data_IF_334072630192
#
_entry.id   IF_334072630192
#
_cell.length_a   1.000
_cell.length_b   1.000
_cell.length_c   1.000
_cell.angle_alpha   90.00
_cell.angle_beta   90.00
_cell.angle_gamma   90.00
#
_symmetry.space_group_name_H-M   'P 1'
#
loop_
_entity.id
_entity.type
_entity.pdbx_description
1 polymer ?
#
# COMPACT_ATOMS: atom_id res chain seq x y z
N UNK A 1 -31.38 3.59 -9.43
CA UNK A 1 -31.40 2.46 -8.49
C UNK A 1 -30.87 1.30 -8.38
N UNK A 2 -29.19 1.82 -8.16
CA UNK A 2 -28.36 1.41 -8.06
C UNK A 2 -27.82 0.59 -6.69
N UNK A 3 -27.79 -0.94 -7.21
CA UNK A 3 -27.47 -1.80 -6.42
C UNK A 3 -25.46 -1.86 -5.43
N UNK A 4 -25.49 -1.43 -4.27
CA UNK A 4 -24.57 -1.28 -3.93
C UNK A 4 -23.97 -2.24 -2.72
N UNK A 5 -23.75 -3.50 -3.14
CA UNK A 5 -23.90 -4.87 -2.45
C UNK A 5 -22.09 -4.43 -1.76
N UNK A 6 -23.02 -3.90 -0.21
CA UNK A 6 -22.00 -3.90 0.46
C UNK A 6 -21.50 -5.16 0.69
N UNK A 7 -20.37 -5.41 1.38
CA UNK A 7 -19.56 -6.84 2.07
C UNK A 7 -20.38 -7.45 2.79
N UNK A 8 -21.47 -6.80 3.23
CA UNK A 8 -22.63 -6.90 4.19
C UNK A 8 -24.05 -7.99 3.47
N UNK A 9 -23.93 -7.80 2.70
CA UNK A 9 -24.69 -8.62 1.61
C UNK A 9 -24.44 -9.92 1.10
N UNK A 10 -22.77 -10.23 1.13
CA UNK A 10 -21.75 -11.72 0.96
C UNK A 10 -21.85 -12.48 1.51
N UNK A 11 -22.33 -12.53 3.34
CA UNK A 11 -22.97 -13.28 4.19
C UNK A 11 -24.01 -13.82 4.12
N UNK A 12 -24.65 -14.10 3.18
CA UNK A 12 -25.70 -14.75 2.70
C UNK A 12 -25.68 -16.32 2.94
N UNK A 13 -25.77 -16.73 3.65
CA UNK A 13 -26.00 -18.02 4.37
C UNK A 13 -24.94 -19.37 3.80
N UNK A 14 -23.90 -19.75 4.32
CA UNK A 14 -23.11 -20.95 3.66
C UNK A 14 -24.18 -22.33 3.51
N UNK A 15 -24.35 -22.49 2.22
CA UNK A 15 -25.00 -23.51 2.10
C UNK A 15 -24.03 -24.61 0.96
N UNK A 16 -22.86 -24.88 1.92
CA UNK A 16 -22.50 -26.45 1.27
C UNK A 16 -21.72 -26.54 0.73
N UNK A 17 -20.98 -25.98 -0.10
CA UNK A 17 -19.67 -26.71 -0.69
C UNK A 17 -18.49 -26.38 -0.62
N UNK A 18 -17.90 -25.34 0.38
CA UNK A 18 -16.65 -25.10 0.68
C UNK A 18 -16.39 -25.62 2.05
N UNK A 19 -14.44 -26.14 2.17
CA UNK A 19 -14.20 -26.56 3.61
C UNK A 19 -14.31 -25.38 4.40
N UNK A 20 -14.11 -26.11 5.88
CA UNK A 20 -14.25 -25.22 7.34
C UNK A 20 -12.94 -24.05 6.58
N UNK A 21 -13.60 -22.74 7.42
CA UNK A 21 -12.84 -21.77 7.42
C UNK A 21 -13.05 -20.96 6.13
N UNK A 22 -13.64 -21.50 4.93
CA UNK A 22 -14.08 -20.61 3.78
C UNK A 22 -15.17 -20.66 3.35
N UNK A 23 -15.76 -19.40 2.62
CA UNK A 23 -17.04 -18.28 2.53
C UNK A 23 -17.23 -18.98 1.18
N UNK A 24 -18.17 -19.29 0.81
CA UNK A 24 -19.01 -19.35 -0.88
C UNK A 24 -19.23 -17.89 -1.31
N UNK A 25 -18.70 -17.44 -2.45
CA UNK A 25 -19.21 -16.41 -2.87
C UNK A 25 -19.72 -15.94 -4.34
N UNK A 26 -21.24 -16.37 -4.49
CA UNK A 26 -21.72 -16.13 -5.93
C UNK A 26 -22.01 -15.22 -6.89
N UNK A 27 -21.61 -14.00 -6.36
CA UNK A 27 -21.83 -12.94 -7.34
C UNK A 27 -20.84 -11.89 -7.23
N UNK A 28 -19.33 -12.49 -7.72
CA UNK A 28 -18.17 -11.65 -7.87
C UNK A 28 -18.37 -10.58 -8.42
N UNK A 29 -17.77 -9.57 -7.69
CA UNK A 29 -17.99 -8.82 -8.52
C UNK A 29 -17.35 -8.32 -9.59
N UNK A 30 -16.94 -6.90 -10.31
CA UNK A 30 -16.46 -7.26 -11.64
C UNK A 30 -14.67 -6.61 -11.62
N UNK A 31 -14.30 -5.86 -10.35
CA UNK A 31 -13.13 -5.57 -9.84
C UNK A 31 -12.73 -6.66 -9.05
N UNK A 32 -12.84 -7.72 -8.72
CA UNK A 32 -12.36 -9.12 -8.00
C UNK A 32 -12.41 -10.31 -9.36
N UNK A 33 -10.93 -10.18 -9.76
CA UNK A 33 -10.25 -11.45 -10.69
C UNK A 33 -10.04 -12.89 -9.43
N UNK A 34 -10.47 -13.90 -10.14
CA UNK A 34 -10.13 -14.96 -9.06
C UNK A 34 -9.19 -16.16 -10.20
N UNK A 35 -7.88 -16.12 -10.19
CA UNK A 35 -7.18 -16.53 -10.92
C UNK A 35 -7.19 -18.56 -11.00
N UNK A 36 -8.34 -18.82 -10.22
CA UNK A 36 -8.73 -20.14 -10.14
C UNK A 36 -10.64 -20.23 -10.48
N UNK A 37 -10.86 -21.47 -10.89
CA UNK A 37 -12.33 -21.93 -10.54
C UNK A 37 -13.06 -21.84 -9.17
N UNK A 38 -12.64 -21.22 -8.12
CA UNK A 38 -13.57 -21.69 -7.39
C UNK A 38 -14.25 -20.58 -6.64
N UNK A 39 -15.37 -20.37 -5.82
CA UNK A 39 -15.98 -19.78 -5.20
C UNK A 39 -15.84 -19.52 -3.64
N UNK A 40 -15.16 -20.19 -3.56
CA UNK A 40 -14.44 -20.27 -1.72
C UNK A 40 -13.90 -19.70 -1.55
N UNK A 41 -13.96 -18.66 -0.75
CA UNK A 41 -12.87 -17.53 0.06
C UNK A 41 -12.61 -17.63 1.25
N UNK A 42 -10.97 -17.73 2.01
CA UNK A 42 -10.59 -17.67 3.27
C UNK A 42 -10.99 -16.39 3.84
N UNK A 43 -11.78 -17.37 4.91
CA UNK A 43 -12.90 -16.27 5.86
C UNK A 43 -11.74 -15.01 6.89
N UNK A 44 -10.71 -15.46 6.98
CA UNK A 44 -10.37 -14.29 7.51
C UNK A 44 -9.57 -13.39 6.58
N UNK A 45 -9.07 -13.16 4.88
CA UNK A 45 -8.81 -12.54 4.16
C UNK A 45 -10.29 -11.75 4.27
N UNK A 46 -11.47 -12.48 4.28
CA UNK A 46 -12.78 -11.33 4.11
C UNK A 46 -12.58 -10.61 5.28
N UNK A 47 -12.33 -11.12 6.64
CA UNK A 47 -13.11 -10.62 7.73
C UNK A 47 -11.81 -8.91 7.55
N UNK A 48 -10.40 -9.35 7.14
CA UNK A 48 -10.01 -7.70 6.95
C UNK A 48 -10.00 -7.18 5.93
N UNK A 49 -11.02 -7.40 5.03
CA UNK A 49 -11.64 -6.91 3.95
C UNK A 49 -12.58 -6.02 4.54
N UNK A 50 -13.53 -6.47 5.40
CA UNK A 50 -14.76 -6.11 6.04
C UNK A 50 -14.42 -5.50 7.14
N UNK A 51 -13.15 -5.72 8.17
CA UNK A 51 -12.20 -4.46 8.94
C UNK A 51 -12.05 -3.28 8.15
N UNK A 52 -11.53 -3.22 6.84
CA UNK A 52 -10.91 -2.24 6.01
C UNK A 52 -12.12 -1.02 5.88
N UNK A 53 -12.93 -1.60 5.08
CA UNK A 53 -14.58 -1.06 5.20
C UNK A 53 -15.31 -0.27 6.26
N UNK A 54 -15.47 -1.36 7.62
CA UNK A 54 -15.96 -1.28 8.13
C UNK A 54 -15.36 0.15 9.28
N UNK A 55 -14.24 0.06 9.56
CA UNK A 55 -13.20 0.99 10.04
C UNK A 55 -13.32 2.83 9.41
N UNK A 56 -13.39 2.57 7.91
CA UNK A 56 -13.52 3.92 7.52
C UNK A 56 -14.95 4.42 6.77
N UNK A 57 -15.88 3.39 6.83
CA UNK A 57 -17.06 3.47 6.10
C UNK A 57 -17.81 4.69 7.00
N UNK A 58 -17.36 5.68 8.04
CA UNK A 58 -18.09 7.11 8.72
C UNK A 58 -17.16 7.91 9.22
N UNK A 59 -17.84 9.23 8.54
CA UNK A 59 -17.12 10.43 8.58
C UNK A 59 -17.73 11.72 8.39
N UNK A 60 -19.07 11.58 7.97
CA UNK A 60 -20.07 12.74 7.60
C UNK A 60 -20.61 12.56 9.35
N UNK A 61 -20.01 13.35 10.03
CA UNK A 61 -20.88 13.90 11.31
C UNK A 61 -22.02 14.81 10.40
N UNK A 62 -23.26 14.55 10.49
CA UNK A 62 -24.39 15.45 9.86
C UNK A 62 -24.62 16.86 10.12
N UNK A 63 -23.75 18.11 9.35
CA UNK A 63 -23.69 19.63 9.84
C UNK A 63 -25.36 19.62 9.33
N UNK A 64 -26.44 18.63 8.80
CA UNK A 64 -27.46 19.57 8.56
C UNK A 64 -28.74 19.00 9.70
N UNK A 65 -29.50 19.14 10.10
CA UNK A 65 -30.57 19.47 10.81
C UNK A 65 -31.67 19.17 10.03
N UNK A 66 -31.72 18.59 8.74
CA UNK A 66 -32.86 18.12 8.31
C UNK A 66 -33.50 16.53 7.79
N UNK A 67 -33.75 16.55 8.83
CA UNK A 67 -35.07 15.12 8.94
C UNK A 67 -35.92 14.83 7.48
N UNK A 68 -35.18 14.88 6.34
CA UNK A 68 -35.87 13.65 5.60
C UNK A 68 -35.76 12.20 5.56
N UNK A 69 -36.27 11.99 5.67
CA UNK A 69 -36.50 9.81 5.83
C UNK A 69 -36.75 9.59 4.43
N UNK A 70 -34.81 10.03 3.82
CA UNK A 70 -34.94 8.99 2.91
C UNK A 70 -33.22 8.41 3.04
N UNK A 71 -33.49 6.82 3.46
CA UNK A 71 -32.53 5.97 3.20
C UNK A 71 -31.19 6.48 3.56
N UNK A 72 -30.39 6.37 4.75
CA UNK A 72 -29.33 7.04 5.31
C UNK A 72 -28.79 5.70 4.12
N UNK A 73 -27.88 6.54 3.09
CA UNK A 73 -26.67 5.80 2.30
C UNK A 73 -25.62 6.07 2.90
N UNK A 74 -25.15 4.93 3.50
CA UNK A 74 -23.63 5.39 4.04
C UNK A 74 -23.16 5.14 2.53
N UNK A 75 -21.97 6.36 2.15
CA UNK A 75 -21.17 5.84 1.05
C UNK A 75 -20.34 4.83 1.58
N UNK A 76 -20.54 3.91 1.23
CA UNK A 76 -19.44 2.31 1.60
C UNK A 76 -18.19 2.88 0.49
N UNK A 77 -16.85 2.49 1.38
CA UNK A 77 -16.01 2.45 0.97
C UNK A 77 -15.74 1.12 -0.36
N UNK A 78 -15.97 1.64 -1.57
CA UNK A 78 -15.29 0.40 -2.50
C UNK A 78 -14.17 0.35 -2.11
N UNK A 79 -13.72 -1.37 -2.50
CA UNK A 79 -12.39 -1.97 -2.54
C UNK A 79 -12.45 -1.80 -3.66
N UNK A 80 -10.98 -1.58 -4.39
CA UNK A 80 -10.23 -1.84 -5.65
C UNK A 80 -9.94 -2.66 -6.28
N UNK A 81 -8.92 -3.03 -7.48
CA UNK A 81 -8.65 -4.25 -7.76
C UNK A 81 -8.70 -5.37 -7.18
N UNK A 82 -9.10 -6.74 -6.66
CA UNK A 82 -8.30 -7.87 -5.99
C UNK A 82 -8.06 -8.85 -7.07
N UNK A 83 -7.09 -9.31 -6.79
CA UNK A 83 -6.66 -10.92 -7.38
C UNK A 83 -6.57 -12.04 -6.43
N UNK A 84 -7.25 -12.86 -6.43
CA UNK A 84 -7.55 -14.20 -6.02
C UNK A 84 -7.07 -15.39 -6.16
N UNK A 85 -6.06 -16.37 -5.55
CA UNK A 85 -5.42 -17.88 -6.17
C UNK A 85 -5.59 -18.33 -5.11
N UNK A 86 -5.58 -20.02 -5.06
CA UNK A 86 -5.97 -20.70 -4.16
C UNK A 86 -7.02 -20.44 -3.46
N UNK A 87 -7.92 -19.74 -3.72
CA UNK A 87 -8.82 -19.22 -2.07
C UNK A 87 -8.61 -18.35 -1.36
N UNK A 88 -7.26 -17.65 -1.76
CA UNK A 88 -6.75 -16.71 -0.96
C UNK A 88 -6.34 -15.46 -1.68
N UNK A 89 -6.36 -14.09 -0.87
CA UNK A 89 -6.20 -12.70 -1.83
C UNK A 89 -4.36 -12.37 -1.36
N UNK A 90 -4.14 -12.46 -3.16
CA UNK A 90 -2.68 -12.36 -3.51
C UNK A 90 -2.37 -10.69 -4.07
N UNK A 91 -3.16 -9.51 -4.37
CA UNK A 91 -3.52 -8.63 -4.84
C UNK A 91 -4.61 -7.71 -4.47
N UNK A 92 -4.13 -6.77 -3.62
CA UNK A 92 -4.94 -5.57 -3.03
C UNK A 92 -5.11 -4.42 -3.84
N UNK A 93 -5.28 -3.77 -4.47
CA UNK A 93 -5.14 -2.24 -4.90
C UNK A 93 -6.68 -1.90 -4.06
N UNK A 94 -6.01 -0.91 -3.35
CA UNK A 94 -6.85 0.43 -2.25
C UNK A 94 -6.43 2.24 -2.87
N UNK A 95 -6.12 2.08 -3.95
CA UNK A 95 -5.42 3.21 -4.79
C UNK A 95 -6.50 4.38 -4.76
N UNK A 96 -6.88 5.34 -3.70
CA UNK A 96 -8.18 6.17 -3.67
C UNK A 96 -7.85 7.00 -4.94
N UNK A 97 -8.93 7.97 -4.94
CA UNK A 97 -9.84 8.66 -6.29
C UNK A 97 -8.62 10.31 -6.10
N UNK A 98 -7.58 10.11 -7.36
CA UNK A 98 -6.91 11.32 -7.51
C UNK A 98 -8.31 12.30 -8.19
N UNK A 99 -8.31 13.33 -7.55
CA UNK A 99 -9.78 14.38 -8.26
C UNK A 99 -9.34 13.94 -9.67
N UNK A 100 -10.20 13.31 -10.35
CA UNK A 100 -10.59 13.06 -12.02
C UNK A 100 -10.17 14.23 -13.03
N UNK A 101 -8.90 13.89 -13.40
CA UNK A 101 -8.35 14.95 -14.26
C UNK A 101 -8.49 14.00 -15.65
N UNK A 102 -9.73 13.44 -16.15
CA UNK A 102 -10.10 13.41 -17.31
C UNK A 102 -10.05 11.57 -17.23
N UNK A 103 -11.45 11.42 -17.17
CA UNK A 103 -11.76 10.22 -17.99
C UNK A 103 -13.66 10.13 -16.59
N UNK A 104 -14.55 11.24 -17.49
CA UNK A 104 -15.62 10.61 -16.69
C UNK A 104 -16.25 10.61 -15.40
N UNK A 105 -16.60 11.71 -15.12
CA UNK A 105 -17.30 12.54 -13.86
C UNK A 105 -18.27 11.18 -13.23
N UNK A 106 -18.89 10.07 -13.45
CA UNK A 106 -19.93 9.46 -13.19
C UNK A 106 -19.44 8.40 -12.13
N UNK A 107 -18.04 8.00 -11.81
CA UNK A 107 -17.31 7.14 -10.78
C UNK A 107 -16.70 7.90 -10.11
N UNK A 108 -17.34 9.09 -8.77
CA UNK A 108 -16.41 9.41 -7.65
C UNK A 108 -16.62 7.84 -6.93
N UNK A 109 -15.49 7.54 -6.61
CA UNK A 109 -14.91 6.36 -5.77
C UNK A 109 -14.37 7.46 -4.53
N UNK A 110 -14.83 7.37 -3.63
CA UNK A 110 -14.88 7.62 -1.98
C UNK A 110 -13.61 6.77 -1.39
N UNK A 111 -12.34 7.22 -1.51
CA UNK A 111 -11.82 6.21 -0.99
C UNK A 111 -10.09 6.86 -0.12
N UNK A 112 -10.80 7.80 0.72
CA UNK A 112 -10.31 7.92 2.14
C UNK A 112 -9.68 6.99 2.81
N UNK A 113 -9.17 6.18 2.66
CA UNK A 113 -8.62 5.46 4.12
C UNK A 113 -7.54 6.15 5.37
N UNK A 114 -8.45 6.04 5.92
CA UNK A 114 -7.59 6.64 7.34
C UNK A 114 -6.69 5.59 8.20
N UNK A 115 -7.24 4.82 8.01
CA UNK A 115 -7.09 3.38 9.04
C UNK A 115 -6.99 2.09 8.52
N UNK A 116 -5.37 1.62 8.59
CA UNK A 116 -5.52 0.52 8.38
C UNK A 116 -5.44 -0.59 9.56
N UNK A 117 -6.55 -1.36 9.81
CA UNK A 117 -7.03 -2.48 11.19
C UNK A 117 -5.01 -3.42 11.11
N UNK A 118 -5.27 -3.81 12.13
CA UNK A 118 -4.25 -4.97 12.96
C UNK A 118 -4.85 -6.23 11.76
N UNK A 119 -6.07 -6.64 11.56
CA UNK A 119 -6.37 -8.04 10.55
C UNK A 119 -5.73 -7.93 9.53
N UNK A 120 -5.29 -6.91 8.86
CA UNK A 120 -4.57 -6.41 7.50
C UNK A 120 -3.61 -7.99 7.59
N UNK A 121 -2.60 -7.94 8.65
CA UNK A 121 -2.13 -9.31 9.10
C UNK A 121 -2.15 -10.27 9.05
N UNK A 122 -3.90 -10.33 8.87
CA UNK A 122 -4.42 -12.13 8.34
C UNK A 122 -4.08 -12.31 6.51
N UNK A 123 -3.81 -10.99 5.99
CA UNK A 123 -3.70 -11.23 4.31
C UNK A 123 -1.79 -11.91 4.01
N UNK A 124 -2.02 -13.05 4.82
CA UNK A 124 -0.33 -13.54 5.01
C UNK A 124 -0.35 -14.01 3.51
N UNK A 125 -0.77 -14.26 2.48
CA UNK A 125 -0.70 -14.65 1.08
C UNK A 125 -0.44 -13.58 0.27
N UNK A 126 -0.40 -12.50 0.54
CA UNK A 126 -0.67 -11.11 -0.02
C UNK A 126 0.59 -10.84 -1.05
N UNK A 127 0.42 -10.33 -2.15
CA UNK A 127 1.92 -9.93 -2.91
C UNK A 127 2.00 -8.84 -3.20
N UNK A 128 1.33 -8.36 -3.95
CA UNK A 128 1.06 -6.52 -4.14
C UNK A 128 -0.31 -6.26 -3.32
N UNK A 129 0.36 -4.78 -2.73
CA UNK A 129 -0.29 -4.01 -1.81
C UNK A 129 -0.46 -2.39 -2.52
N UNK A 130 -1.41 -1.92 -3.44
CA UNK A 130 -0.92 -0.77 -3.64
C UNK A 130 -2.15 0.61 -2.74
N UNK A 131 -1.40 1.02 -1.52
CA UNK A 131 -2.08 2.18 -0.67
C UNK A 131 -2.30 3.78 -0.98
N UNK A 132 -1.61 3.91 -2.18
CA UNK A 132 -1.70 5.48 -2.63
C UNK A 132 -2.91 6.02 -2.75
N UNK A 133 -2.85 7.45 -2.81
CA UNK A 133 -4.00 8.01 -2.85
C UNK A 133 -4.94 8.00 -1.53
N UNK A 134 -4.42 7.71 -0.77
CA UNK A 134 -5.30 7.80 0.70
C UNK A 134 -4.92 8.73 1.74
N UNK A 135 -5.67 8.47 3.23
CA UNK A 135 -5.45 9.25 4.64
C UNK A 135 -4.84 8.69 4.93
N UNK A 136 -3.68 7.87 5.01
CA UNK A 136 -3.24 6.88 6.24
C UNK A 136 -1.66 7.64 6.81
N UNK A 137 -2.31 7.52 7.73
CA UNK A 137 -1.26 8.48 8.79
C UNK A 137 0.32 7.57 9.03
N UNK A 138 -0.25 6.11 9.69
CA UNK A 138 0.45 4.80 10.21
C UNK A 138 -0.11 3.85 9.49
N UNK A 139 0.69 2.81 9.90
CA UNK A 139 0.84 1.30 9.55
C UNK A 139 0.88 0.23 10.73
N UNK A 140 -0.23 -0.81 11.04
CA UNK A 140 0.32 -1.20 12.38
C UNK A 140 1.26 -2.40 12.11
N UNK A 141 1.52 -2.96 13.58
CA UNK A 141 2.71 -3.72 13.91
C UNK A 141 2.48 -4.99 13.13
N UNK A 142 1.38 -5.27 12.79
CA UNK A 142 0.64 -6.45 12.18
C UNK A 142 1.06 -6.32 10.76
N UNK A 143 1.54 -5.50 10.20
CA UNK A 143 1.92 -5.10 8.83
C UNK A 143 3.26 -5.99 8.81
N UNK A 144 4.16 -6.46 9.81
CA UNK A 144 5.00 -7.49 9.71
C UNK A 144 4.69 -8.94 9.11
N UNK A 145 3.83 -9.53 9.35
CA UNK A 145 2.99 -11.14 9.24
C UNK A 145 2.40 -10.85 7.48
N UNK A 146 2.35 -9.77 6.81
CA UNK A 146 2.53 -9.86 4.89
C UNK A 146 3.84 -10.60 4.81
N UNK A 147 4.35 -11.61 4.99
CA UNK A 147 5.54 -12.02 4.82
C UNK A 147 6.15 -12.76 3.27
N UNK A 148 5.07 -12.43 2.43
CA UNK A 148 5.30 -12.19 1.12
C UNK A 148 4.78 -11.39 -0.03
N UNK A 149 4.85 -9.95 0.82
CA UNK A 149 4.56 -9.03 0.15
C UNK A 149 5.94 -8.85 -0.77
N UNK A 150 5.26 -8.62 -2.23
CA UNK A 150 6.90 -8.11 -3.40
C UNK A 150 6.88 -6.69 -3.39
N UNK A 151 5.67 -6.24 -3.52
CA UNK A 151 5.48 -5.00 -3.98
C UNK A 151 4.54 -4.08 -3.20
N UNK A 152 4.60 -3.16 -2.34
CA UNK A 152 4.03 -1.96 -2.07
C UNK A 152 4.00 -0.67 -2.06
N UNK A 153 2.85 -0.28 -2.88
CA UNK A 153 2.88 1.64 -2.71
C UNK A 153 2.02 2.09 -1.74
N UNK A 154 2.80 2.92 -0.90
CA UNK A 154 2.73 3.88 0.59
C UNK A 154 2.57 4.97 0.43
N UNK A 155 2.92 5.66 -1.22
CA UNK A 155 3.53 7.18 -1.78
C UNK A 155 2.19 7.57 -1.70
N UNK A 156 1.98 9.08 -2.68
CA UNK A 156 0.95 9.93 -2.78
C UNK A 156 -0.42 10.03 -1.98
N UNK A 157 -0.57 11.37 -1.09
CA UNK A 157 -1.92 11.81 -0.88
C UNK A 157 -1.87 11.05 0.64
N UNK A 158 -1.06 10.04 1.38
CA UNK A 158 -0.99 10.00 2.83
C UNK A 158 -0.08 10.51 3.62
N UNK A 159 -0.63 11.20 4.64
CA UNK A 159 -0.07 12.28 5.41
C UNK A 159 1.19 10.84 6.60
N UNK A 160 2.42 10.26 5.92
CA UNK A 160 3.11 9.60 6.56
C UNK A 160 4.06 10.30 7.34
N UNK A 161 4.48 10.96 8.43
CA UNK A 161 5.16 11.80 8.85
C UNK A 161 6.36 10.62 9.18
N UNK A 162 6.65 9.64 9.40
CA UNK A 162 7.53 8.78 9.95
C UNK A 162 8.02 7.88 8.92
N UNK A 163 8.76 6.73 8.63
CA UNK A 163 9.08 5.62 7.97
C UNK A 163 8.24 4.73 8.97
N UNK A 164 7.66 3.81 8.36
CA UNK A 164 6.66 2.97 9.12
C UNK A 164 7.57 1.76 9.24
N UNK A 165 8.30 1.61 10.36
CA UNK A 165 9.46 0.43 10.89
C UNK A 165 8.79 -1.06 10.72
N UNK A 166 7.36 -1.46 10.81
CA UNK A 166 7.02 -2.53 10.41
C UNK A 166 7.03 -3.13 9.06
N UNK A 167 7.32 -2.15 8.23
CA UNK A 167 8.03 -2.68 6.82
C UNK A 167 9.18 -3.16 6.51
N UNK A 168 10.04 -2.64 7.85
CA UNK A 168 11.26 -3.13 7.36
C UNK A 168 11.83 -4.77 7.95
N UNK A 169 11.33 -5.30 7.89
CA UNK A 169 11.04 -6.73 8.21
C UNK A 169 10.53 -7.26 7.12
N UNK A 170 9.89 -6.89 6.14
CA UNK A 170 9.40 -7.64 5.33
C UNK A 170 10.70 -8.02 3.94
N UNK A 171 11.39 -9.12 4.31
CA UNK A 171 12.26 -9.53 3.78
C UNK A 171 11.78 -9.96 1.86
N UNK A 172 10.52 -10.01 1.73
CA UNK A 172 10.65 -10.60 0.22
C UNK A 172 9.71 -9.14 -0.83
N UNK A 173 10.17 -8.01 0.24
CA UNK A 173 10.07 -7.03 -1.50
C UNK A 173 10.81 -6.61 -2.08
N UNK A 174 10.32 -6.32 -3.17
CA UNK A 174 11.01 -6.39 -4.66
C UNK A 174 10.66 -4.61 -4.95
N UNK A 175 9.63 -4.39 -4.65
CA UNK A 175 9.66 -3.12 -5.10
C UNK A 175 8.96 -2.18 -3.45
N UNK A 176 9.41 -0.81 -3.39
CA UNK A 176 9.10 -0.09 -2.15
C UNK A 176 8.77 1.02 -2.71
N UNK A 177 7.69 1.74 -2.86
CA UNK A 177 7.24 3.31 -3.27
C UNK A 177 6.49 4.24 -2.51
N UNK A 178 7.33 4.83 -1.18
CA UNK A 178 6.84 5.98 -0.52
C UNK A 178 7.53 7.35 -1.37
N UNK A 179 6.62 8.04 -2.30
CA UNK A 179 6.84 9.09 -2.48
C UNK A 179 5.76 10.06 -2.49
N UNK A 180 5.95 11.44 -2.47
CA UNK A 180 4.82 12.55 -2.22
C UNK A 180 4.54 12.38 -0.69
N UNK A 181 4.64 12.01 0.43
CA UNK A 181 4.65 11.94 1.41
C UNK A 181 5.32 12.92 2.41
N UNK A 182 5.30 12.63 3.78
CA UNK A 182 6.00 13.30 4.72
C UNK A 182 7.03 13.09 5.67
N UNK A 183 7.39 12.13 5.28
CA UNK A 183 8.57 11.53 5.89
C UNK A 183 9.79 11.73 6.00
N UNK A 184 10.77 11.57 6.94
CA UNK A 184 11.70 12.84 7.66
C UNK A 184 13.08 12.24 7.40
N UNK A 185 13.25 10.82 7.47
CA UNK A 185 14.42 9.66 7.58
C UNK A 185 14.42 8.94 7.04
N UNK A 186 15.26 8.28 6.94
CA UNK A 186 15.32 6.87 6.07
C UNK A 186 16.21 6.25 6.88
N UNK A 187 15.55 5.54 7.65
CA UNK A 187 15.74 4.37 8.93
C UNK A 187 17.23 3.17 8.47
N UNK A 188 18.27 3.68 9.07
CA UNK A 188 19.32 2.56 9.06
C UNK A 188 19.01 1.33 8.37
N UNK A 189 17.92 0.73 8.90
CA UNK A 189 17.07 -0.89 9.30
C UNK A 189 16.26 -0.87 7.41
N UNK A 190 16.87 0.21 7.07
CA UNK A 190 16.05 -0.07 5.38
C UNK A 190 17.49 -1.33 4.78
N UNK A 191 18.52 -1.25 5.27
CA UNK A 191 19.22 -2.24 4.26
C UNK A 191 18.66 -3.65 4.94
N UNK A 192 18.00 -4.01 5.88
CA UNK A 192 17.44 -5.16 5.74
C UNK A 192 16.96 -6.00 4.92
N UNK A 193 16.06 -4.91 3.80
CA UNK A 193 15.02 -5.51 2.54
C UNK A 193 16.39 -5.73 1.30
N UNK A 194 16.82 -6.78 1.75
CA UNK A 194 18.25 -7.41 0.70
C UNK A 194 17.28 -7.65 -0.31
N UNK A 195 16.03 -8.17 -0.59
CA UNK A 195 15.32 -8.85 -1.62
C UNK A 195 15.15 -7.36 -3.22
N UNK A 196 15.17 -6.11 -2.33
CA UNK A 196 14.43 -4.98 -3.01
C UNK A 196 15.53 -4.58 -4.02
N UNK A 197 14.28 -4.86 -5.48
CA UNK A 197 14.87 -4.13 -6.63
C UNK A 197 14.79 -2.82 -7.51
N UNK A 198 13.73 -2.00 -6.29
CA UNK A 198 13.36 -0.75 -6.54
C UNK A 198 12.84 -0.25 -5.15
N UNK A 199 13.48 1.54 -5.33
CA UNK A 199 13.06 1.54 -3.65
C UNK A 199 12.99 3.11 -4.40
N UNK A 200 11.46 3.75 -4.21
CA UNK A 200 11.05 5.36 -4.75
C UNK A 200 10.94 6.06 -2.63
N UNK A 201 11.61 6.90 -2.68
CA UNK A 201 11.28 7.89 -1.60
C UNK A 201 11.75 9.63 -2.06
N UNK A 202 11.20 9.41 -3.57
CA UNK A 202 11.43 10.88 -3.68
C UNK A 202 10.27 11.81 -3.13
N UNK A 203 10.41 13.00 -3.68
CA UNK A 203 9.52 14.10 -2.89
C UNK A 203 8.97 14.01 -1.93
N UNK A 204 9.74 14.11 -0.78
CA UNK A 204 9.50 13.59 0.43
C UNK A 204 9.91 15.12 1.17
N UNK A 205 9.91 14.49 2.92
CA UNK A 205 10.65 15.42 3.64
C UNK A 205 11.53 15.28 4.04
N UNK A 206 12.70 14.33 3.11
CA UNK A 206 13.73 13.52 4.12
C UNK A 206 14.94 14.58 4.17
N UNK A 207 15.34 14.62 5.43
CA UNK A 207 16.58 15.30 5.29
C UNK A 207 18.00 14.34 6.31
N UNK A 208 19.07 14.50 6.68
CA UNK A 208 20.40 14.06 7.33
C UNK A 208 20.75 13.76 6.43
N UNK A 209 21.63 12.27 6.28
CA UNK A 209 22.81 12.03 5.55
C UNK A 209 22.14 10.87 4.91
N UNK A 210 21.99 10.46 4.24
CA UNK A 210 21.75 9.18 3.12
C UNK A 210 22.69 7.91 3.91
N UNK A 211 21.75 7.01 4.44
CA UNK A 211 22.61 5.71 5.60
C UNK A 211 23.19 5.06 4.63
N UNK A 212 25.05 4.64 5.34
CA UNK A 212 25.53 4.20 4.57
C UNK A 212 25.26 2.37 4.32
N UNK A 213 23.80 1.82 5.01
CA UNK A 213 23.27 0.72 5.23
C UNK A 213 22.83 0.52 3.60
N UNK A 214 21.71 1.72 2.90
CA UNK A 214 21.50 1.42 1.43
C UNK A 214 22.17 0.25 0.24
N UNK A 215 23.80 0.46 0.82
CA UNK A 215 24.62 -0.01 -0.14
C UNK A 215 24.41 -1.27 0.69
N UNK A 216 23.70 -1.98 1.36
CA UNK A 216 23.30 -3.24 1.61
C UNK A 216 22.54 -3.96 0.74
N UNK A 217 21.65 -3.07 -0.28
CA UNK A 217 20.60 -3.48 -0.91
C UNK A 217 21.37 -4.16 -2.35
N UNK A 218 22.16 -5.08 -2.39
CA UNK A 218 22.80 -5.50 -3.79
C UNK A 218 21.94 -5.48 -5.08
N UNK A 219 20.47 -5.85 -5.15
CA UNK A 219 19.45 -6.48 -5.58
C UNK A 219 19.00 -4.93 -6.35
N UNK A 220 19.45 -3.59 -6.42
CA UNK A 220 18.95 -2.63 -6.09
C UNK A 220 19.27 -1.81 -8.10
N UNK A 221 18.25 -1.80 -8.57
CA UNK A 221 18.24 -1.37 -9.55
C UNK A 221 17.78 0.27 -9.79
N UNK A 222 16.94 0.41 -8.77
CA UNK A 222 16.04 1.58 -9.30
C UNK A 222 16.00 2.48 -8.03
N UNK A 223 17.21 3.38 -7.61
CA UNK A 223 17.36 4.37 -6.60
C UNK A 223 16.80 5.46 -6.66
N UNK A 224 15.72 6.21 -6.47
CA UNK A 224 14.71 7.72 -6.51
C UNK A 224 15.35 8.33 -5.30
N UNK A 225 15.95 9.16 -4.47
CA UNK A 225 15.39 10.14 -3.65
C UNK A 225 15.54 11.16 -4.16
N UNK A 226 15.19 11.67 -4.96
CA UNK A 226 15.55 12.78 -5.48
C UNK A 226 13.77 14.07 -4.91
N UNK A 227 13.96 15.17 -4.88
CA UNK A 227 12.98 16.07 -4.43
C UNK A 227 13.11 15.94 -2.91
N UNK A 228 14.02 15.83 -2.14
CA UNK A 228 14.01 15.35 -0.55
C UNK A 228 15.31 16.97 0.19
N UNK A 229 15.60 16.90 1.25
CA UNK A 229 16.37 17.91 1.74
C UNK A 229 17.59 17.10 1.99
N UNK A 230 18.21 15.66 1.61
CA UNK A 230 18.92 15.15 2.03
C UNK A 230 20.61 16.37 1.72
N UNK A 231 21.00 16.02 3.24
CA UNK A 231 22.69 16.58 2.93
C UNK A 231 23.73 15.50 3.18
N UNK A 232 24.85 16.09 3.53
CA UNK A 232 26.34 15.44 4.09
C UNK A 232 26.35 14.81 2.40
N UNK A 233 27.61 13.92 2.56
CA UNK A 233 28.10 13.63 1.03
C UNK A 233 27.53 11.89 0.53
N UNK A 234 27.20 11.60 -0.38
CA UNK A 234 26.60 10.07 -1.43
C UNK A 234 27.84 9.37 -0.40
N UNK A 235 27.38 8.18 -0.18
CA UNK A 235 28.02 7.47 0.87
C UNK A 235 28.95 6.18 0.32
N UNK A 236 29.78 5.71 0.05
CA UNK A 236 31.00 5.13 -0.56
C UNK A 236 30.26 3.90 -0.97
N UNK A 237 29.79 3.51 0.25
CA UNK A 237 28.18 2.10 -0.27
C UNK A 237 27.60 1.99 -0.77
N UNK A 238 27.22 3.02 -1.84
CA UNK A 238 26.67 3.27 -2.65
C UNK A 238 27.20 2.25 -3.81
N UNK A 239 28.54 2.47 -3.93
CA UNK A 239 29.20 1.57 -4.66
C UNK A 239 29.10 -0.14 -4.87
N UNK A 240 28.64 -0.37 -3.88
CA UNK A 240 27.83 -1.66 -3.84
C UNK A 240 26.63 -2.10 -4.10
N UNK A 241 26.14 -1.34 -4.93
CA UNK A 241 24.80 -1.92 -5.46
C UNK A 241 25.38 -1.85 -6.99
N UNK A 242 25.41 -2.96 -7.49
CA UNK A 242 26.46 -3.97 -8.53
C UNK A 242 25.05 -3.97 -10.01
N UNK A 243 24.35 -3.84 -9.40
CA UNK A 243 22.80 -4.21 -10.39
C UNK A 243 21.82 -2.53 -10.76
N UNK A 244 22.86 -1.45 -10.13
CA UNK A 244 22.21 -0.01 -10.29
C UNK A 244 21.88 0.54 -11.43
N UNK A 245 20.77 0.88 -12.18
CA UNK A 245 20.70 1.02 -13.38
C UNK A 245 20.46 2.48 -13.11
N UNK A 246 19.49 2.86 -12.79
CA UNK A 246 19.08 4.47 -12.56
C UNK A 246 19.17 4.76 -10.83
N UNK A 247 20.03 6.01 -10.95
CA UNK A 247 20.24 7.01 -9.86
C UNK A 247 19.91 8.21 -9.56
N UNK A 248 18.42 8.69 -9.21
CA UNK A 248 18.11 9.82 -8.87
C UNK A 248 17.98 10.49 -7.46
N UNK A 249 19.35 11.64 -7.30
CA UNK A 249 19.21 12.35 -6.25
C UNK A 249 19.18 13.74 -6.59
N UNK A 250 18.63 14.14 -7.85
CA UNK A 250 17.82 15.95 -7.86
C UNK A 250 17.34 16.36 -7.17
N UNK A 251 17.57 17.67 -6.61
CA UNK A 251 16.92 18.23 -5.82
C UNK A 251 17.12 18.00 -4.43
N UNK A 252 18.00 18.02 -3.93
CA UNK A 252 18.94 17.70 -2.33
C UNK A 252 19.71 18.55 -2.07
N UNK A 253 20.00 18.57 -0.90
CA UNK A 253 21.03 19.95 -0.13
C UNK A 253 22.90 18.88 -0.41
N UNK A 254 22.48 17.61 -1.31
CA UNK A 254 24.01 17.09 -0.92
C UNK A 254 25.07 17.67 -1.61
N UNK A 255 26.27 17.53 -0.69
CA UNK A 255 27.67 18.31 -1.07
C UNK A 255 28.62 17.09 -1.14
N UNK A 256 30.19 17.43 -1.48
CA UNK A 256 31.13 16.89 -1.92
C UNK A 256 30.79 16.15 -3.49
N UNK A 257 31.94 15.38 -4.13
CA UNK A 257 31.92 14.58 -5.06
C UNK A 257 31.11 13.28 -5.49
N UNK A 258 30.90 12.83 -6.89
CA UNK A 258 30.41 11.77 -7.12
C UNK A 258 31.52 10.66 -6.21
N UNK A 259 31.21 9.84 -5.67
CA UNK A 259 31.70 8.61 -5.18
C UNK A 259 32.66 7.93 -6.55
N UNK A 260 33.69 7.44 -6.18
CA UNK A 260 34.65 6.84 -7.05
C UNK A 260 33.87 5.47 -7.06
N UNK A 261 33.22 4.86 -6.62
CA UNK A 261 32.86 3.52 -6.59
C UNK A 261 31.31 3.50 -7.04
N UNK A 262 31.14 4.55 -7.81
CA UNK A 262 29.69 4.27 -8.71
C UNK A 262 30.52 4.60 -9.76
N UNK A 263 31.05 3.02 -10.46
CA UNK A 263 31.40 2.26 -11.37
C UNK A 263 30.33 1.69 -12.48
N UNK A 264 30.35 2.47 -13.62
CA UNK A 264 29.42 1.19 -14.75
C UNK A 264 30.99 0.67 -15.23
#
# INVERSE_FOLDING_TARGET
MVRYISLLLFIGLAWGQCDEGFIEILDIPENVNVLDSSFCFYQFDLDALEDIISLNALNEETSDNDIDNDNGLFESIELGEQEWMNNRLIHLNLWGVLDAIDYDESQIYNYDIEIIPESIGNLNELKYLDLDNNQIENLPDEFVNLTLLEILYLGQGNPLYTFPSSILQLNSLLHLAIYETYITEIPSEIGNLATLSSLFLDNNQLTGEIPPEIGYLTNLTDLNLGGNQLSGVIPLEIGNLTELVSLNLIDNQLEGGIPTQIVN
#
